data_IF_413131279585
#
_entry.id   IF_413131279585
#
_cell.length_a   1.000
_cell.length_b   1.000
_cell.length_c   1.000
_cell.angle_alpha   90.00
_cell.angle_beta   90.00
_cell.angle_gamma   90.00
#
_symmetry.space_group_name_H-M   'P 1'
#
loop_
_entity.id
_entity.type
_entity.pdbx_description
1 polymer ?
#
# COMPACT_ATOMS: atom_id res chain seq x y z
N UNK A 1 -5.70 -27.98 0.56
CA UNK A 1 -3.97 -28.33 1.02
C UNK A 1 -3.24 -28.68 0.26
N UNK A 2 -1.92 -27.50 -0.08
CA UNK A 2 -1.00 -28.47 -1.06
C UNK A 2 -0.40 -29.78 -0.58
N UNK A 3 0.02 -30.65 -1.35
CA UNK A 3 0.44 -32.32 -0.86
C UNK A 3 2.12 -32.47 -1.19
N UNK A 4 2.82 -31.15 -1.72
CA UNK A 4 4.47 -31.26 -2.29
C UNK A 4 4.88 -29.88 -2.84
N UNK A 5 5.67 -29.55 -2.60
CA UNK A 5 6.82 -28.12 -3.17
C UNK A 5 6.69 -27.97 -3.74
N UNK A 6 5.78 -28.56 -4.80
CA UNK A 6 5.12 -28.15 -6.44
C UNK A 6 3.98 -27.20 -6.16
N UNK A 7 3.95 -25.77 -6.64
CA UNK A 7 2.73 -24.66 -6.13
C UNK A 7 1.76 -25.12 -8.09
N UNK A 8 0.40 -25.52 -7.27
CA UNK A 8 -0.60 -25.82 -8.00
C UNK A 8 -1.39 -24.35 -8.20
N UNK A 9 -2.33 -24.70 -9.03
CA UNK A 9 -3.56 -23.45 -9.20
C UNK A 9 -4.46 -23.73 -8.44
N UNK A 10 -4.85 -24.90 -7.62
CA UNK A 10 -5.96 -25.18 -6.59
C UNK A 10 -5.06 -25.07 -4.75
N UNK A 11 -3.97 -25.10 -5.19
CA UNK A 11 -3.44 -24.73 -3.75
C UNK A 11 -4.15 -23.69 -2.63
N UNK A 12 -4.62 -24.01 -2.07
CA UNK A 12 -4.45 -22.89 -0.94
C UNK A 12 -3.02 -23.11 -0.03
N UNK A 13 -2.21 -22.55 -0.82
CA UNK A 13 -1.20 -22.01 -0.04
C UNK A 13 -1.14 -21.42 1.57
N UNK A 14 0.10 -21.33 2.28
CA UNK A 14 0.31 -20.88 3.66
C UNK A 14 1.71 -19.87 3.21
N UNK A 15 1.49 -18.79 2.58
CA UNK A 15 3.01 -18.21 2.58
C UNK A 15 3.62 -18.18 4.26
N UNK A 16 4.59 -18.75 4.31
CA UNK A 16 5.33 -18.98 5.25
C UNK A 16 6.33 -17.99 5.31
N UNK A 17 6.40 -16.66 5.90
CA UNK A 17 7.26 -15.67 5.69
C UNK A 17 7.66 -16.23 6.99
N UNK A 18 9.53 -16.70 6.95
CA UNK A 18 10.59 -16.76 8.19
C UNK A 18 10.85 -15.43 8.14
N UNK A 19 10.68 -14.39 9.32
CA UNK A 19 11.97 -13.27 9.39
C UNK A 19 12.12 -13.59 11.06
N UNK A 20 13.39 -13.18 10.99
CA UNK A 20 14.47 -13.10 12.37
C UNK A 20 14.64 -11.54 12.67
N UNK A 21 13.95 -10.85 13.19
CA UNK A 21 14.01 -9.12 13.79
C UNK A 21 14.92 -9.54 14.65
N UNK A 22 15.92 -8.65 14.76
CA UNK A 22 16.55 -8.30 15.91
C UNK A 22 16.56 -6.43 16.30
N UNK A 23 15.85 -6.27 17.30
CA UNK A 23 15.88 -4.78 17.79
C UNK A 23 17.45 -4.87 18.93
N UNK A 24 17.79 -3.68 19.06
CA UNK A 24 19.04 -3.12 20.11
C UNK A 24 18.09 -2.18 20.45
N UNK A 25 17.92 -1.88 21.91
CA UNK A 25 16.58 -0.80 22.44
C UNK A 25 17.49 0.13 23.07
N UNK A 26 19.06 -0.25 23.23
CA UNK A 26 19.92 0.76 24.35
C UNK A 26 21.03 0.86 23.20
N UNK A 27 21.02 1.07 22.14
CA UNK A 27 22.23 1.81 21.06
C UNK A 27 22.55 3.02 21.21
N UNK A 28 24.10 3.49 21.68
CA UNK A 28 24.46 4.71 22.09
C UNK A 28 24.20 5.84 21.23
N UNK A 29 23.76 5.70 19.60
CA UNK A 29 23.20 6.44 18.44
C UNK A 29 22.84 5.78 17.64
N UNK A 30 21.86 6.33 16.70
CA UNK A 30 20.93 5.75 16.29
C UNK A 30 22.13 4.73 14.81
N UNK A 31 23.16 5.40 14.46
CA UNK A 31 24.61 4.55 13.55
C UNK A 31 25.26 4.09 15.00
N UNK A 32 24.89 3.56 15.66
CA UNK A 32 25.83 2.88 16.65
C UNK A 32 25.13 2.07 17.70
N UNK A 33 24.68 0.62 17.40
CA UNK A 33 24.64 -0.40 18.34
C UNK A 33 25.63 -0.93 18.69
N UNK A 34 27.14 -1.01 18.78
CA UNK A 34 28.22 -1.77 18.91
C UNK A 34 28.37 -2.00 20.54
N UNK A 35 27.70 -1.34 21.39
CA UNK A 35 27.47 -1.41 22.51
C UNK A 35 26.12 -1.60 23.66
N UNK A 36 25.68 -2.15 22.48
CA UNK A 36 23.78 -2.65 22.70
C UNK A 36 24.39 -4.19 23.71
N UNK A 37 23.25 -3.68 25.08
CA UNK A 37 22.96 -5.36 25.79
C UNK A 37 21.44 -5.43 25.86
N UNK A 38 20.34 -4.63 25.54
CA UNK A 38 19.30 -4.63 25.26
C UNK A 38 18.36 -5.40 24.01
N UNK A 39 18.37 -6.62 23.82
CA UNK A 39 18.09 -7.22 22.58
C UNK A 39 16.33 -7.46 22.17
N UNK A 40 15.76 -6.99 21.89
CA UNK A 40 14.58 -7.61 21.75
C UNK A 40 14.17 -8.57 20.13
N UNK A 41 14.20 -10.23 20.15
CA UNK A 41 14.07 -10.88 19.28
C UNK A 41 12.71 -11.36 18.51
N UNK A 42 12.20 -10.86 17.52
CA UNK A 42 10.77 -11.24 16.85
C UNK A 42 11.36 -12.97 15.99
N UNK A 43 10.69 -13.90 15.86
CA UNK A 43 10.48 -14.85 14.75
C UNK A 43 9.00 -15.02 14.48
N UNK A 44 8.77 -13.96 13.36
CA UNK A 44 7.54 -14.04 12.22
C UNK A 44 7.55 -15.34 11.86
N UNK A 45 6.10 -16.39 11.88
CA UNK A 45 5.62 -17.03 10.64
C UNK A 45 4.08 -16.58 10.57
N UNK A 46 3.98 -15.95 9.17
CA UNK A 46 3.18 -15.87 8.81
C UNK A 46 1.87 -17.07 8.26
N UNK A 47 0.93 -17.19 8.48
CA UNK A 47 -0.21 -17.85 7.52
C UNK A 47 -0.87 -17.09 6.48
N UNK A 48 -0.91 -16.85 5.26
CA UNK A 48 -1.52 -16.24 4.29
C UNK A 48 -2.03 -16.98 3.07
N UNK A 49 -3.51 -17.11 3.16
CA UNK A 49 -4.84 -17.99 2.53
C UNK A 49 -4.22 -16.83 1.07
N UNK A 50 -3.52 -17.31 -0.05
CA UNK A 50 -3.52 -16.59 -1.41
C UNK A 50 -3.74 -16.78 -2.45
N UNK A 51 -4.71 -18.10 -2.88
CA UNK A 51 -5.70 -18.29 -4.15
C UNK A 51 -6.98 -18.38 -4.63
N UNK A 52 -7.62 -19.59 -3.43
CA UNK A 52 -8.69 -19.91 -3.52
C UNK A 52 -9.42 -19.67 -2.37
N UNK A 53 -10.88 -18.97 -2.83
CA UNK A 53 -11.57 -18.50 -1.76
C UNK A 53 -13.18 -19.38 -1.76
N UNK A 54 -12.44 -21.14 -2.43
CA UNK A 54 -13.77 -22.18 -2.57
C UNK A 54 -13.57 -23.15 -1.26
N UNK A 55 -12.36 -22.42 -0.47
CA UNK A 55 -12.02 -23.32 0.51
C UNK A 55 -12.67 -22.41 1.64
N UNK A 56 -13.47 -22.25 2.22
CA UNK A 56 -14.07 -21.77 3.68
C UNK A 56 -13.94 -23.09 4.46
N UNK A 57 -14.31 -22.70 5.64
CA UNK A 57 -14.64 -23.58 6.92
C UNK A 57 -15.49 -23.05 7.67
N UNK A 58 -16.79 -23.45 8.45
CA UNK A 58 -17.33 -22.51 9.47
C UNK A 58 -16.59 -22.90 10.48
N UNK A 59 -16.15 -22.21 11.29
CA UNK A 59 -15.95 -22.66 12.77
C UNK A 59 -17.00 -22.84 13.88
N UNK A 60 -17.56 -23.93 14.48
CA UNK A 60 -18.76 -24.52 14.87
C UNK A 60 -18.78 -23.20 16.48
N UNK A 61 -19.96 -22.98 16.76
CA UNK A 61 -20.15 -22.37 18.05
C UNK A 61 -19.85 -22.68 19.24
N UNK A 62 -19.71 -23.86 19.50
CA UNK A 62 -18.82 -24.85 20.45
C UNK A 62 -17.62 -24.97 20.19
N UNK A 63 -16.43 -24.81 19.04
CA UNK A 63 -15.57 -24.57 18.74
C UNK A 63 -14.20 -23.94 19.79
N UNK A 64 -13.76 -24.38 20.63
CA UNK A 64 -13.01 -23.71 21.70
C UNK A 64 -11.22 -23.76 21.81
N UNK A 65 -10.92 -24.07 20.10
CA UNK A 65 -9.78 -24.34 19.82
C UNK A 65 -9.50 -24.57 18.81
N UNK A 66 -8.27 -24.07 17.60
CA UNK A 66 -7.45 -24.62 16.24
C UNK A 66 -6.70 -25.31 16.77
N UNK A 67 -6.14 -26.55 16.20
CA UNK A 67 -5.32 -26.98 16.11
C UNK A 67 -4.32 -27.62 14.88
N UNK A 68 -3.06 -26.68 14.98
CA UNK A 68 -2.26 -26.73 13.95
C UNK A 68 -1.29 -27.27 13.97
N UNK A 69 -1.32 -28.29 13.21
CA UNK A 69 0.34 -29.36 12.98
C UNK A 69 1.05 -28.68 12.18
N UNK A 70 2.62 -29.08 12.45
CA UNK A 70 3.37 -28.68 11.78
C UNK A 70 4.37 -29.68 11.64
N UNK A 71 4.75 -30.34 10.12
CA UNK A 71 5.61 -30.94 9.85
C UNK A 71 7.11 -31.51 10.32
N UNK A 72 7.89 -29.70 10.59
CA UNK A 72 8.95 -29.57 11.16
C UNK A 72 8.83 -30.06 13.15
N UNK A 73 7.52 -30.01 13.60
CA UNK A 73 6.99 -29.98 15.08
C UNK A 73 6.30 -31.63 14.99
N UNK A 74 6.42 -32.08 14.60
CA UNK A 74 5.89 -33.51 14.72
C UNK A 74 5.68 -34.35 16.48
N UNK A 75 4.17 -34.70 16.55
CA UNK A 75 3.88 -34.89 18.16
C UNK A 75 3.93 -33.90 18.74
N UNK A 76 3.77 -33.00 18.44
CA UNK A 76 3.48 -31.53 19.16
C UNK A 76 2.90 -30.28 18.61
N UNK A 77 1.59 -30.13 18.21
CA UNK A 77 1.20 -29.38 17.66
C UNK A 77 0.88 -27.91 18.29
N UNK A 78 0.88 -27.19 17.50
CA UNK A 78 0.40 -25.74 18.70
C UNK A 78 -1.13 -25.45 18.38
N UNK A 79 -1.29 -25.00 19.92
CA UNK A 79 -2.64 -25.40 20.32
C UNK A 79 -3.19 -23.69 20.26
N UNK A 80 -4.36 -23.64 19.30
CA UNK A 80 -4.97 -21.75 19.32
C UNK A 80 -6.18 -21.60 19.91
N UNK A 81 -6.14 -21.18 20.87
CA UNK A 81 -7.38 -21.04 21.70
C UNK A 81 -8.55 -20.01 20.81
N UNK A 82 -9.99 -20.56 20.52
CA UNK A 82 -10.79 -19.79 20.31
C UNK A 82 -12.02 -19.45 21.44
N UNK A 83 -11.89 -18.20 21.46
CA UNK A 83 -13.02 -17.41 22.20
C UNK A 83 -14.14 -16.93 21.05
N UNK A 84 -15.55 -17.92 21.95
CA UNK A 84 -16.60 -17.28 21.32
C UNK A 84 -17.47 -16.32 22.27
N UNK A 85 -17.77 -15.24 21.09
CA UNK A 85 -18.86 -14.42 21.91
C UNK A 85 -20.08 -14.41 21.19
N UNK A 86 -20.97 -14.39 22.08
CA UNK A 86 -22.59 -15.19 21.89
C UNK A 86 -23.35 -14.15 21.87
N UNK A 87 -23.05 -12.81 21.76
CA UNK A 87 -23.83 -11.93 21.52
C UNK A 87 -22.77 -10.40 21.47
N UNK A 88 -21.99 -10.13 20.52
CA UNK A 88 -21.19 -9.06 20.67
C UNK A 88 -22.24 -7.79 20.39
N UNK A 89 -21.52 -6.32 20.96
CA UNK A 89 -22.03 -4.93 20.71
C UNK A 89 -22.56 -4.60 19.62
N UNK A 90 -21.69 -4.90 18.14
CA UNK A 90 -21.54 -4.75 16.77
C UNK A 90 -21.34 -5.88 16.16
N UNK A 91 -22.42 -5.73 15.13
CA UNK A 91 -22.06 -6.94 14.02
C UNK A 91 -20.52 -6.90 13.06
N UNK A 92 -20.19 -8.19 12.85
CA UNK A 92 -18.71 -8.17 11.86
C UNK A 92 -18.92 -6.87 10.38
N UNK A 93 -17.76 -7.60 9.57
CA UNK A 93 -17.98 -5.91 8.44
C UNK A 93 -17.66 -4.87 8.88
N UNK A 94 -17.04 -4.00 7.92
CA UNK A 94 -16.88 -2.35 7.86
C UNK A 94 -16.94 -2.08 7.15
N UNK A 95 -17.93 -0.98 7.00
CA UNK A 95 -18.18 0.18 6.49
C UNK A 95 -18.01 1.31 6.61
N UNK A 96 -16.91 2.35 5.47
CA UNK A 96 -16.90 3.62 5.44
C UNK A 96 -17.70 4.41 4.50
N UNK A 97 -18.23 5.23 4.66
CA UNK A 97 -18.85 6.28 4.12
C UNK A 97 -18.02 7.46 4.27
N UNK A 98 -18.44 8.37 2.72
CA UNK A 98 -17.63 9.94 2.96
C UNK A 98 -18.38 10.86 1.93
N UNK A 99 -18.83 12.00 2.23
CA UNK A 99 -20.08 12.72 1.85
C UNK A 99 -19.57 14.23 2.20
N UNK A 100 -19.24 15.17 0.68
CA UNK A 100 -18.89 16.20 0.33
C UNK A 100 -20.35 17.21 1.32
N UNK A 101 -19.54 17.77 2.20
CA UNK A 101 -20.90 19.02 3.36
C UNK A 101 -20.85 20.36 2.93
N UNK A 102 -19.76 20.66 2.25
CA UNK A 102 -19.52 22.00 1.50
C UNK A 102 -20.98 21.66 0.19
N UNK A 103 -21.67 22.43 0.25
CA UNK A 103 -21.96 22.43 -1.30
C UNK A 103 -21.09 23.43 -2.45
N UNK A 104 -21.53 22.80 -3.90
CA UNK A 104 -20.65 23.30 -4.56
C UNK A 104 -21.44 24.62 -4.36
N UNK A 105 -20.55 25.87 -5.81
CA UNK A 105 -20.65 26.58 -5.81
C UNK A 105 -22.03 26.86 -6.65
N UNK A 106 -22.36 28.19 -7.01
CA UNK A 106 -23.67 28.64 -7.61
C UNK A 106 -23.99 27.83 -9.02
N UNK A 107 -22.00 28.01 -9.45
CA UNK A 107 -22.15 27.13 -11.24
C UNK A 107 -22.51 25.68 -10.95
N UNK A 108 -22.66 25.34 -9.84
CA UNK A 108 -22.64 23.33 -9.54
C UNK A 108 -21.40 22.73 -9.56
N UNK A 109 -20.34 23.22 -9.55
CA UNK A 109 -18.72 22.89 -9.17
C UNK A 109 -18.03 23.49 -8.14
N UNK A 110 -17.11 23.15 -7.90
CA UNK A 110 -15.92 23.75 -6.77
C UNK A 110 -15.57 24.81 -7.48
N UNK A 111 -15.38 26.15 -7.21
CA UNK A 111 -13.93 27.11 -7.44
C UNK A 111 -12.35 27.01 -7.18
N UNK A 112 -11.83 26.83 -8.09
CA UNK A 112 -10.43 27.10 -7.49
C UNK A 112 -10.31 27.95 -6.01
N UNK A 113 -9.52 27.79 -5.12
CA UNK A 113 -9.62 28.26 -3.90
C UNK A 113 -10.42 28.64 -2.70
N UNK A 114 -11.02 27.02 -3.12
CA UNK A 114 -12.69 26.75 -2.32
C UNK A 114 -11.81 26.27 -0.40
N UNK A 115 -12.83 26.10 0.02
CA UNK A 115 -12.57 24.97 1.12
C UNK A 115 -13.69 24.14 1.20
N UNK A 116 -13.16 22.85 1.04
CA UNK A 116 -14.47 21.44 0.84
C UNK A 116 -14.26 20.93 2.01
N UNK A 117 -15.25 20.54 2.75
CA UNK A 117 -15.69 19.60 3.98
C UNK A 117 -15.85 18.72 3.66
N UNK A 118 -15.30 17.55 4.17
CA UNK A 118 -16.12 15.75 3.89
C UNK A 118 -16.57 15.39 5.30
N UNK A 119 -17.44 14.84 5.60
CA UNK A 119 -18.20 14.04 6.54
C UNK A 119 -17.96 12.36 6.44
N UNK A 120 -17.36 11.71 7.12
CA UNK A 120 -17.38 10.34 7.06
C UNK A 120 -17.92 9.40 8.19
N UNK A 121 -18.56 8.63 8.02
CA UNK A 121 -19.32 7.64 9.09
C UNK A 121 -18.59 6.28 8.47
N UNK A 122 -18.36 5.77 9.80
CA UNK A 122 -18.24 3.99 9.79
C UNK A 122 -19.28 3.87 10.45
N UNK A 123 -19.57 2.40 9.48
CA UNK A 123 -20.48 1.16 10.32
C UNK A 123 -19.67 -0.05 10.30
N UNK A 124 -21.11 -0.74 11.25
CA UNK A 124 -21.02 -2.24 10.87
C UNK A 124 -21.73 -2.80 9.48
N UNK A 125 -21.57 -4.26 9.52
CA UNK A 125 -22.49 -4.88 8.65
C UNK A 125 -23.85 -4.70 8.85
N UNK A 126 -24.71 -4.57 9.60
CA UNK A 126 -25.75 -4.53 9.92
C UNK A 126 -26.35 -2.42 9.61
N UNK A 127 -25.20 -1.87 9.73
CA UNK A 127 -24.96 -0.47 9.62
C UNK A 127 -25.44 0.00 10.57
N UNK A 128 -24.49 -0.20 11.79
CA UNK A 128 -24.66 0.64 12.83
C UNK A 128 -23.31 1.13 12.73
N UNK A 129 -23.76 2.68 13.48
CA UNK A 129 -22.57 3.41 13.50
C UNK A 129 -21.57 3.37 14.73
N UNK A 130 -20.62 2.93 13.96
CA UNK A 130 -19.03 2.84 15.42
C UNK A 130 -18.56 3.85 16.31
N UNK A 131 -19.17 5.12 15.71
CA UNK A 131 -18.82 6.44 16.60
C UNK A 131 -20.05 7.29 16.62
N UNK A 132 -20.07 8.30 17.80
CA UNK A 132 -20.91 8.72 17.77
C UNK A 132 -20.98 10.30 16.46
N UNK A 133 -22.23 10.92 16.03
CA UNK A 133 -22.39 11.74 14.85
C UNK A 133 -21.79 12.60 15.57
N UNK A 134 -20.92 13.62 14.80
CA UNK A 134 -19.32 14.85 14.80
C UNK A 134 -18.24 14.48 15.45
N UNK A 135 -18.14 13.61 15.74
CA UNK A 135 -17.07 12.95 16.89
C UNK A 135 -16.86 11.08 16.36
N UNK A 136 -15.27 11.36 16.34
CA UNK A 136 -14.76 10.01 16.27
C UNK A 136 -13.82 9.94 17.79
N UNK A 137 -13.86 8.43 17.97
CA UNK A 137 -12.78 8.31 19.81
C UNK A 137 -11.49 9.08 19.49
N UNK A 138 -11.13 9.49 20.52
CA UNK A 138 -9.98 9.53 21.05
C UNK A 138 -8.81 8.73 20.52
N UNK A 139 -7.79 9.23 20.81
CA UNK A 139 -6.15 7.84 19.73
C UNK A 139 -6.21 7.40 21.43
N UNK A 140 -6.14 7.81 22.30
CA UNK A 140 -5.91 7.03 23.92
C UNK A 140 -7.43 5.98 23.81
N UNK A 141 -8.43 6.29 23.29
CA UNK A 141 -9.71 5.57 23.71
C UNK A 141 -9.42 4.08 22.62
N UNK A 142 -8.83 4.17 21.52
CA UNK A 142 -8.92 3.42 20.35
C UNK A 142 -6.76 2.61 21.04
N UNK A 143 -5.81 3.44 21.23
CA UNK A 143 -4.71 2.95 21.30
C UNK A 143 -4.16 1.97 22.63
N UNK A 144 -5.31 2.46 23.92
CA UNK A 144 -4.91 1.97 24.83
C UNK A 144 -6.43 1.31 25.84
N UNK A 145 -7.52 1.88 25.30
CA UNK A 145 -8.95 1.98 25.59
C UNK A 145 -9.15 0.02 25.60
N UNK A 146 -10.27 -0.43 25.86
CA UNK A 146 -10.71 -1.48 25.46
C UNK A 146 -11.29 -1.40 23.52
N UNK A 147 -11.62 -0.26 23.16
CA UNK A 147 -11.82 -0.25 21.26
C UNK A 147 -13.16 -1.18 21.65
N UNK A 148 -14.27 -0.94 21.50
CA UNK A 148 -15.97 -1.80 22.02
C UNK A 148 -15.77 -2.27 20.54
N UNK A 149 -15.84 -1.22 19.31
CA UNK A 149 -16.03 -0.56 18.10
C UNK A 149 -14.71 -1.82 17.00
N UNK A 150 -13.97 -1.86 17.49
CA UNK A 150 -12.74 -2.31 16.37
C UNK A 150 -12.02 -1.17 15.50
N UNK A 151 -12.46 -0.32 15.62
CA UNK A 151 -11.95 1.61 15.06
C UNK A 151 -10.38 1.16 15.09
N UNK A 152 -9.52 1.26 13.89
CA UNK A 152 -7.71 1.82 14.13
C UNK A 152 -7.45 2.67 14.02
N UNK A 153 -6.50 3.18 14.48
CA UNK A 153 -5.93 4.51 14.30
C UNK A 153 -4.09 4.15 13.58
N UNK A 154 -3.26 5.09 13.18
CA UNK A 154 -2.01 4.50 13.52
C UNK A 154 -1.38 4.13 14.63
N UNK A 155 -0.65 3.35 14.96
CA UNK A 155 -0.13 2.86 16.11
C UNK A 155 1.35 2.29 16.17
N UNK A 156 2.05 2.80 15.19
CA UNK A 156 3.40 2.52 14.65
C UNK A 156 4.22 2.91 16.09
N UNK A 157 3.73 3.69 16.94
CA UNK A 157 4.78 3.78 18.16
C UNK A 157 4.88 2.84 19.34
N UNK A 158 3.93 1.94 19.07
CA UNK A 158 3.85 0.65 19.68
C UNK A 158 4.41 -0.69 19.52
N UNK A 159 3.74 -0.83 17.89
CA UNK A 159 3.98 -1.99 17.17
C UNK A 159 4.52 -1.40 15.72
N UNK A 160 5.77 -0.89 15.80
CA UNK A 160 6.35 -0.14 14.34
C UNK A 160 6.19 -1.53 13.21
N UNK A 161 5.38 -0.89 12.09
CA UNK A 161 5.31 -1.81 10.57
C UNK A 161 6.75 -0.83 10.20
N UNK A 162 7.19 -2.32 9.45
CA UNK A 162 7.98 -1.98 8.25
C UNK A 162 7.89 -2.50 7.21
N UNK A 163 7.96 -1.57 6.08
CA UNK A 163 6.76 -1.39 4.83
C UNK A 163 6.85 -2.65 4.03
N UNK A 164 7.91 -2.96 3.82
CA UNK A 164 8.32 -4.76 3.16
C UNK A 164 8.52 -5.81 4.20
N UNK A 165 8.58 -6.07 5.23
CA UNK A 165 9.72 -6.84 6.37
C UNK A 165 8.42 -7.22 7.48
N UNK A 166 7.70 -6.11 7.68
CA UNK A 166 7.03 -6.45 9.01
C UNK A 166 5.76 -5.94 9.04
N UNK A 167 4.60 -7.19 8.90
CA UNK A 167 2.92 -6.52 9.34
C UNK A 167 3.01 -5.32 9.10
N UNK A 168 3.09 -4.90 7.83
CA UNK A 168 2.20 -3.85 7.21
C UNK A 168 1.10 -3.19 7.33
N UNK A 169 0.73 -4.39 6.69
CA UNK A 169 -0.80 -4.95 6.98
C UNK A 169 -1.74 -4.29 8.76
N UNK A 170 -0.72 -4.44 9.70
CA UNK A 170 -1.04 -3.68 10.92
C UNK A 170 -1.20 -2.33 11.18
N UNK A 171 -0.45 -1.84 10.35
CA UNK A 171 -0.28 -0.33 10.49
C UNK A 171 -1.41 0.46 10.78
N UNK A 172 -2.46 0.05 10.52
CA UNK A 172 -4.31 0.07 10.32
C UNK A 172 -4.20 1.64 10.44
N UNK A 173 -3.54 2.45 9.54
CA UNK A 173 -3.59 3.71 9.91
C UNK A 173 -4.78 4.42 9.33
N UNK A 174 -5.77 5.14 9.62
CA UNK A 174 -6.78 5.93 9.01
C UNK A 174 -6.18 6.71 8.08
N UNK A 175 -6.82 7.68 7.51
CA UNK A 175 -6.07 8.56 6.60
C UNK A 175 -7.37 9.12 5.61
N UNK A 176 -7.33 10.64 4.87
CA UNK A 176 -7.81 10.74 3.67
C UNK A 176 -6.83 11.36 2.52
N UNK A 177 -7.49 11.44 1.55
CA UNK A 177 -6.67 12.27 0.81
C UNK A 177 -7.46 12.90 -0.27
N UNK A 178 -6.92 14.14 -1.26
CA UNK A 178 -7.80 14.51 -2.36
C UNK A 178 -7.17 14.76 -2.93
N UNK A 179 -7.28 14.36 -4.53
CA UNK A 179 -6.15 14.14 -5.69
C UNK A 179 -6.46 14.98 -6.91
N UNK A 180 -5.76 15.59 -7.82
CA UNK A 180 -6.67 15.94 -8.91
C UNK A 180 -5.63 17.19 -9.87
N UNK A 181 -6.77 17.04 -11.07
CA UNK A 181 -7.35 16.60 -11.43
C UNK A 181 -7.07 15.10 -12.07
N UNK A 182 -8.08 14.88 -12.34
CA UNK A 182 -7.99 12.82 -12.95
C UNK A 182 -6.89 12.92 -14.08
N UNK A 183 -7.07 13.98 -15.07
CA UNK A 183 -6.35 13.21 -16.52
C UNK A 183 -5.16 13.90 -15.94
N UNK A 184 -4.51 14.55 -14.88
CA UNK A 184 -2.84 14.66 -14.80
C UNK A 184 -2.20 14.19 -13.31
N UNK A 185 -3.08 12.55 -13.06
CA UNK A 185 -3.10 11.64 -12.25
C UNK A 185 -1.74 11.25 -12.82
N UNK A 186 -0.50 11.36 -12.09
CA UNK A 186 0.77 10.55 -12.37
C UNK A 186 1.21 10.33 -10.29
N UNK A 187 2.44 9.62 -10.73
CA UNK A 187 3.32 9.21 -9.44
C UNK A 187 3.73 10.87 -8.52
N UNK A 188 3.18 11.26 -7.47
CA UNK A 188 4.12 11.91 -7.00
C UNK A 188 5.54 11.95 -6.36
N UNK A 189 6.09 13.22 -6.24
CA UNK A 189 7.57 12.77 -6.10
C UNK A 189 8.00 13.98 -5.17
N UNK A 190 7.60 15.00 -5.06
CA UNK A 190 7.05 15.66 -3.36
C UNK A 190 7.18 15.09 -2.54
N UNK A 191 8.33 14.99 -1.79
CA UNK A 191 8.89 14.56 -0.16
C UNK A 191 7.78 15.23 0.83
N UNK A 192 6.65 15.03 1.33
CA UNK A 192 6.41 15.34 2.27
C UNK A 192 7.76 15.65 3.46
N UNK A 193 7.28 16.69 3.66
CA UNK A 193 8.89 16.07 4.99
C UNK A 193 8.48 16.24 6.49
N UNK A 194 9.05 15.85 7.54
CA UNK A 194 8.57 15.08 8.37
C UNK A 194 7.96 16.40 9.68
N UNK A 195 8.64 17.18 9.07
CA UNK A 195 7.92 18.69 10.23
C UNK A 195 6.21 18.50 9.54
N UNK A 196 5.66 18.85 8.01
CA UNK A 196 4.71 18.82 8.05
C UNK A 196 3.55 17.84 8.90
N UNK A 197 4.20 16.91 9.18
CA UNK A 197 3.43 16.03 10.53
C UNK A 197 3.38 16.19 11.80
N UNK A 198 3.99 17.24 12.32
CA UNK A 198 4.50 17.65 13.71
C UNK A 198 4.19 18.96 13.30
N UNK A 199 3.31 19.65 12.23
CA UNK A 199 2.75 20.95 12.57
C UNK A 199 1.10 21.27 13.03
N UNK A 200 0.97 21.81 13.18
CA UNK A 200 -0.33 22.37 13.66
C UNK A 200 -1.91 22.02 12.62
N UNK A 201 -1.69 22.13 11.53
CA UNK A 201 -2.25 21.86 10.22
C UNK A 201 -2.45 20.10 10.12
N UNK A 202 -4.57 20.26 9.84
CA UNK A 202 -5.02 18.91 9.66
C UNK A 202 -4.73 18.34 8.54
N UNK A 203 -4.19 19.21 7.47
CA UNK A 203 -3.91 18.70 6.12
C UNK A 203 -2.53 18.75 5.69
N UNK A 204 -2.28 18.12 4.61
CA UNK A 204 -0.72 18.30 4.42
C UNK A 204 -0.48 18.16 2.57
N UNK A 205 0.03 19.30 2.34
CA UNK A 205 0.04 19.29 0.59
C UNK A 205 0.92 17.97 0.27
N UNK A 206 1.05 17.31 -0.23
CA UNK A 206 1.76 16.12 -0.95
C UNK A 206 1.86 16.08 -2.73
N UNK A 207 1.33 16.66 -2.93
CA UNK A 207 1.46 16.92 -4.87
C UNK A 207 1.60 18.46 -4.77
N UNK A 208 1.99 18.55 -5.49
CA UNK A 208 2.25 19.91 -6.02
C UNK A 208 2.12 20.45 -7.67
N UNK A 209 1.17 20.91 -7.85
CA UNK A 209 1.30 21.02 -9.39
C UNK A 209 2.78 21.79 -9.88
N UNK A 210 3.41 22.39 -9.54
CA UNK A 210 4.62 23.04 -10.41
C UNK A 210 5.76 21.89 -10.09
N UNK A 211 5.72 20.90 -9.22
CA UNK A 211 6.70 19.53 -9.11
C UNK A 211 6.08 18.58 -9.83
N UNK A 212 5.22 18.09 -9.65
CA UNK A 212 4.56 16.55 -9.74
C UNK A 212 3.33 16.80 -10.78
N UNK A 213 3.07 18.00 -11.75
CA UNK A 213 2.16 17.95 -12.26
C UNK A 213 0.76 17.95 -11.90
N UNK A 214 0.50 17.55 -10.70
CA UNK A 214 -1.04 17.28 -9.83
C UNK A 214 -0.73 17.93 -8.74
N UNK A 215 -2.44 18.33 -8.46
CA UNK A 215 -2.34 18.54 -6.86
C UNK A 215 -2.83 17.71 -6.38
N UNK A 216 -2.32 17.36 -4.84
CA UNK A 216 -2.88 16.34 -3.63
C UNK A 216 -2.68 17.16 -2.55
N UNK A 217 -3.38 16.83 -1.58
CA UNK A 217 -3.52 16.45 -0.11
C UNK A 217 -3.84 15.67 0.86
N UNK A 218 -3.29 15.72 1.79
CA UNK A 218 -3.69 14.32 2.82
C UNK A 218 -3.63 14.56 3.99
N UNK A 219 -4.79 14.09 4.99
CA UNK A 219 -4.96 13.80 5.95
C UNK A 219 -4.62 12.59 6.81
N UNK A 220 -3.97 12.60 8.23
CA UNK A 220 -4.22 11.23 9.08
C UNK A 220 -5.31 11.49 9.38
N UNK A 221 -6.10 10.31 10.32
CA UNK A 221 -7.21 10.69 10.91
C UNK A 221 -7.13 9.38 12.38
N UNK A 222 -6.85 10.40 13.52
CA UNK A 222 -7.20 11.44 13.67
C UNK A 222 -5.64 12.61 13.07
N UNK A 223 -6.02 13.60 13.09
CA UNK A 223 -5.24 14.71 12.44
C UNK A 223 -3.25 14.62 12.94
N UNK A 224 -2.43 14.69 12.04
CA UNK A 224 -0.90 14.10 12.97
C UNK A 224 -0.68 14.49 13.62
N UNK A 225 -1.04 16.31 13.82
CA UNK A 225 -0.57 17.30 15.04
C UNK A 225 -0.82 16.44 16.58
N UNK A 226 -2.06 15.52 16.41
CA UNK A 226 -2.37 14.98 17.27
C UNK A 226 -1.88 13.53 17.37
N UNK A 227 -1.76 12.40 16.53
CA UNK A 227 -1.16 11.28 16.81
C UNK A 227 0.53 11.93 16.94
N UNK A 228 1.28 12.16 16.16
CA UNK A 228 2.46 12.44 16.58
C UNK A 228 3.00 13.92 17.53
N UNK A 229 2.18 15.19 18.06
CA UNK A 229 2.32 15.27 19.16
C UNK A 229 2.11 15.32 20.34
N UNK A 230 1.14 14.15 20.41
CA UNK A 230 0.71 13.31 21.81
C UNK A 230 1.69 12.47 22.13
N UNK A 231 2.80 11.88 20.77
CA UNK A 231 3.66 11.31 21.38
C UNK A 231 5.16 11.28 21.94
N UNK A 232 5.06 12.68 21.24
CA UNK A 232 5.96 13.13 21.84
C UNK A 232 6.11 14.90 22.77
N UNK A 233 5.02 15.24 22.78
CA UNK A 233 4.53 16.73 23.87
C UNK A 233 3.95 15.91 25.25
N UNK A 234 5.08 16.64 26.41
CA UNK A 234 5.07 16.31 27.70
C UNK A 234 3.53 16.90 28.21
N UNK A 235 2.67 15.45 28.77
CA UNK A 235 0.82 16.19 28.96
C UNK A 235 0.41 15.24 28.13
N UNK A 236 0.36 15.10 27.03
CA UNK A 236 -0.62 13.95 26.56
C UNK A 236 -2.21 14.39 26.22
N UNK A 237 -2.12 15.34 26.47
CA UNK A 237 -4.02 15.88 26.36
C UNK A 237 -4.37 15.67 24.92
N UNK A 238 -3.92 15.62 24.10
CA UNK A 238 -4.86 15.73 22.52
C UNK A 238 -5.17 14.46 21.93
N UNK A 239 -4.48 13.30 22.93
CA UNK A 239 -4.39 11.88 22.95
C UNK A 239 -6.02 11.46 23.27
N UNK A 240 -6.20 11.99 24.23
CA UNK A 240 -7.55 12.04 25.03
C UNK A 240 -8.98 12.67 24.35
N UNK A 241 -8.57 13.56 23.68
CA UNK A 241 -9.95 15.28 23.36
C UNK A 241 -10.58 13.78 21.73
N UNK A 242 -11.91 13.54 22.11
CA UNK A 242 -12.54 13.35 20.51
C UNK A 242 -11.75 14.38 19.07
N UNK A 243 -11.89 13.61 18.25
CA UNK A 243 -11.52 14.39 16.53
C UNK A 243 -12.63 14.43 16.02
N UNK A 244 -13.26 15.73 15.22
CA UNK A 244 -14.15 15.24 14.16
C UNK A 244 -14.65 14.70 13.23
N UNK A 245 -15.31 14.02 12.68
CA UNK A 245 -15.78 13.00 11.92
C UNK A 245 -15.64 13.65 10.34
N UNK A 246 -14.81 14.65 10.72
CA UNK A 246 -14.89 15.66 9.10
C UNK A 246 -13.79 15.88 8.79
N UNK A 247 -13.11 16.55 7.59
CA UNK A 247 -12.03 16.84 6.92
C UNK A 247 -11.92 17.65 5.91
N UNK A 248 -11.85 19.21 5.90
CA UNK A 248 -11.25 19.76 5.43
C UNK A 248 -10.35 19.71 4.24
N UNK A 249 -10.75 19.99 3.19
CA UNK A 249 -9.04 20.15 2.30
C UNK A 249 -9.24 21.56 1.65
N UNK A 250 -8.35 21.96 1.35
CA UNK A 250 -7.93 23.22 0.69
C UNK A 250 -7.66 23.08 -0.77
N UNK A 251 -8.82 24.02 -1.85
CA UNK A 251 -8.46 23.42 -3.01
C UNK A 251 -7.54 24.88 -3.39
N UNK A 252 -6.29 24.85 -3.94
CA UNK A 252 -5.30 25.73 -4.26
C UNK A 252 -6.27 26.74 -5.23
N UNK A 253 -5.90 27.69 -5.44
CA UNK A 253 -6.80 29.01 -6.30
C UNK A 253 -5.84 28.63 -7.98
N UNK A 254 -4.53 27.58 -8.28
CA UNK A 254 -3.99 27.90 -9.25
C UNK A 254 -4.09 26.33 -9.85
N UNK A 255 -4.94 25.68 -9.15
CA UNK A 255 -4.93 24.68 -10.07
C UNK A 255 -6.00 24.37 -11.52
N UNK A 256 -5.79 23.46 -11.77
CA UNK A 256 -6.82 22.95 -12.90
C UNK A 256 -7.78 22.48 -13.05
N UNK A 257 -8.84 22.88 -13.64
CA UNK A 257 -10.14 22.54 -13.68
C UNK A 257 -10.06 21.04 -14.33
N UNK A 258 -11.16 19.99 -13.70
CA UNK A 258 -11.34 19.08 -13.64
C UNK A 258 -12.28 18.25 -12.66
N UNK A 259 -12.28 17.06 -12.43
CA UNK A 259 -12.79 15.36 -11.65
C UNK A 259 -11.60 15.49 -10.88
N UNK A 260 -11.95 15.62 -9.51
CA UNK A 260 -10.80 15.28 -8.21
C UNK A 260 -11.68 14.07 -7.51
N UNK A 261 -10.68 13.41 -7.25
CA UNK A 261 -10.77 12.19 -6.49
C UNK A 261 -10.45 12.48 -4.72
N UNK A 262 -11.87 12.13 -3.92
CA UNK A 262 -11.50 11.94 -2.37
C UNK A 262 -11.52 10.69 -1.87
N UNK A 263 -10.66 10.43 -1.66
CA UNK A 263 -10.54 9.11 -0.99
C UNK A 263 -10.01 9.26 0.94
N UNK A 264 -11.05 8.03 1.34
CA UNK A 264 -10.49 7.70 3.02
C UNK A 264 -10.45 6.65 3.25
N UNK A 265 -9.34 5.98 3.75
CA UNK A 265 -9.49 4.54 3.93
C UNK A 265 -9.17 4.46 5.60
N UNK A 266 -9.84 3.30 5.64
CA UNK A 266 -9.82 2.49 7.28
C UNK A 266 -9.64 1.19 7.57
N UNK A 267 -9.76 0.69 8.79
CA UNK A 267 -9.31 -0.55 8.94
C UNK A 267 -9.94 -0.68 10.23
N UNK A 268 -10.53 -1.62 10.11
CA UNK A 268 -11.65 -2.66 11.70
C UNK A 268 -10.86 -3.88 12.06
N UNK A 269 -10.76 -4.07 13.23
CA UNK A 269 -10.34 -5.27 14.09
C UNK A 269 -11.56 -5.67 14.83
N UNK A 270 -12.07 -6.59 14.65
CA UNK A 270 -13.27 -6.89 15.37
C UNK A 270 -13.58 -8.53 15.52
N UNK A 271 -13.58 -8.80 16.78
CA UNK A 271 -13.85 -10.70 16.61
C UNK A 271 -13.56 -11.68 16.03
N UNK A 272 -12.05 -11.21 15.95
CA UNK A 272 -10.91 -12.14 14.57
C UNK A 272 -11.15 -11.50 12.97
N UNK A 273 -11.74 -10.78 13.04
CA UNK A 273 -11.87 -9.85 11.67
C UNK A 273 -11.02 -8.88 11.56
N UNK A 274 -10.41 -8.49 10.13
CA UNK A 274 -8.84 -7.41 10.29
C UNK A 274 -9.34 -6.91 8.81
N UNK A 275 -10.58 -5.82 8.89
CA UNK A 275 -10.73 -5.64 7.17
C UNK A 275 -10.77 -4.37 6.87
N UNK A 276 -9.62 -4.29 5.85
CA UNK A 276 -9.35 -3.07 5.67
C UNK A 276 -10.71 -2.14 4.61
N UNK A 277 -11.30 -0.80 4.46
CA UNK A 277 -12.08 -0.38 3.68
C UNK A 277 -11.57 1.03 3.01
N UNK A 278 -12.09 1.16 1.67
CA UNK A 278 -11.67 2.61 1.38
C UNK A 278 -12.92 3.00 0.38
N UNK A 279 -13.04 4.67 0.21
CA UNK A 279 -14.41 5.14 -0.30
C UNK A 279 -13.25 5.98 -1.21
N UNK A 280 -13.73 5.94 -2.30
CA UNK A 280 -13.45 7.10 -3.02
C UNK A 280 -14.65 7.78 -3.34
N UNK A 281 -14.58 9.24 -3.63
CA UNK A 281 -16.06 10.11 -4.30
C UNK A 281 -15.18 10.62 -5.40
N UNK A 282 -15.73 11.09 -6.24
CA UNK A 282 -15.13 12.30 -7.26
C UNK A 282 -16.00 13.73 -6.99
N UNK A 283 -15.47 14.85 -7.46
CA UNK A 283 -15.96 16.24 -6.87
C UNK A 283 -15.61 17.01 -8.52
N UNK A 284 -15.98 17.82 -8.73
CA UNK A 284 -15.60 18.66 -10.21
C UNK A 284 -15.55 20.00 -9.45
N UNK A 285 -14.01 20.15 -10.10
CA UNK A 285 -13.55 21.85 -10.27
C UNK A 285 -13.38 22.99 -10.89
N UNK A 286 -14.08 24.14 -11.21
CA UNK A 286 -13.90 24.69 -12.18
C UNK A 286 -14.12 24.88 -13.26
N UNK A 287 -14.58 23.60 -12.91
CA UNK A 287 -15.52 23.12 -14.80
C UNK A 287 -16.52 22.14 -14.38
N UNK A 288 -17.75 21.68 -15.05
CA UNK A 288 -18.81 20.55 -15.19
C UNK A 288 -18.40 19.33 -16.03
N UNK A 289 -17.34 19.37 -17.10
CA UNK A 289 -16.66 18.81 -17.78
C UNK A 289 -15.74 17.45 -17.19
N UNK A 290 -16.65 15.98 -16.77
CA UNK A 290 -15.34 15.42 -16.30
C UNK A 290 -14.29 14.85 -16.64
N UNK A 291 -13.54 14.36 -16.13
CA UNK A 291 -12.02 14.39 -16.36
C UNK A 291 -11.61 12.65 -16.14
N UNK A 292 -10.70 11.88 -17.00
CA UNK A 292 -10.63 10.70 -16.68
C UNK A 292 -9.30 10.73 -16.15
N UNK A 293 -8.27 9.42 -15.30
CA UNK A 293 -7.47 9.42 -15.38
C UNK A 293 -6.38 8.27 -16.32
N UNK A 294 -5.97 8.42 -17.20
CA UNK A 294 -5.33 8.05 -18.04
C UNK A 294 -3.75 7.64 -17.28
N UNK A 295 -3.86 6.13 -16.84
CA UNK A 295 -3.12 5.10 -16.22
C UNK A 295 -2.00 4.49 -17.41
N UNK A 296 -0.72 4.52 -16.72
CA UNK A 296 0.33 4.43 -17.55
C UNK A 296 0.68 2.96 -17.02
N UNK A 297 -0.10 1.87 -16.86
CA UNK A 297 0.58 1.01 -15.96
C UNK A 297 -0.64 0.22 -15.93
N UNK A 298 -0.13 -1.32 -16.33
CA UNK A 298 -1.73 -2.59 -15.70
C UNK A 298 -1.84 -2.65 -17.16
N UNK A 299 -3.02 -3.94 -17.36
CA UNK A 299 -3.84 -4.27 -16.46
C UNK A 299 -3.11 -5.18 -15.51
N UNK A 300 -3.11 -4.71 -13.90
CA UNK A 300 -2.59 -5.84 -12.95
C UNK A 300 -3.53 -7.51 -12.92
N UNK A 301 -4.52 -6.88 -13.29
CA UNK A 301 -5.90 -8.07 -12.92
C UNK A 301 -5.30 -9.56 -14.44
N UNK A 302 -4.56 -9.07 -15.24
CA UNK A 302 -3.78 -10.33 -15.72
C UNK A 302 -2.95 -11.72 -14.90
N UNK A 303 -2.89 -10.73 -13.69
CA UNK A 303 -1.95 -11.58 -12.40
C UNK A 303 -2.59 -11.65 -10.95
N UNK A 304 -3.49 -10.38 -10.72
CA UNK A 304 -3.81 -10.41 -9.36
C UNK A 304 -5.76 -10.33 -9.95
N UNK A 305 -5.71 -11.89 -9.41
CA UNK A 305 -7.06 -12.56 -9.18
C UNK A 305 -7.71 -13.21 -7.59
N UNK A 306 -8.71 -13.35 -7.43
CA UNK A 306 -9.05 -14.40 -6.17
C UNK A 306 -8.52 -13.78 -5.49
N UNK A 307 -7.95 -14.34 -4.29
CA UNK A 307 -7.57 -13.74 -2.74
C UNK A 307 -6.83 -12.99 -2.94
N UNK A 308 -5.79 -12.43 -4.17
CA UNK A 308 -5.08 -11.87 -4.57
C UNK A 308 -5.74 -10.37 -5.27
N UNK A 309 -6.81 -10.46 -5.51
CA UNK A 309 -7.54 -9.24 -6.29
C UNK A 309 -6.78 -7.85 -5.45
N UNK A 310 -6.47 -6.83 -6.08
CA UNK A 310 -6.07 -5.54 -5.90
C UNK A 310 -7.37 -4.87 -4.37
N UNK A 311 -8.82 -4.92 -5.22
CA UNK A 311 -9.85 -4.21 -4.17
C UNK A 311 -10.14 -5.20 -2.94
N UNK A 312 -9.19 -6.56 -2.86
CA UNK A 312 -8.97 -7.03 -1.74
C UNK A 312 -8.05 -6.58 -0.38
N UNK A 313 -6.98 -6.84 -1.61
CA UNK A 313 -5.34 -6.52 -0.87
C UNK A 313 -5.19 -5.13 -0.53
N UNK A 314 -5.37 -4.21 -1.56
CA UNK A 314 -4.88 -3.23 -1.45
C UNK A 314 -5.80 -1.92 -0.29
N UNK A 315 -5.92 -2.32 0.64
CA UNK A 315 -6.86 -1.29 1.62
C UNK A 315 -8.19 -1.14 1.01
N UNK A 316 -8.29 -2.70 0.26
CA UNK A 316 -9.79 -2.51 -0.40
C UNK A 316 -9.98 -1.42 -1.38
N UNK A 317 -9.13 -1.20 -1.77
CA UNK A 317 -9.05 -0.36 -3.35
C UNK A 317 -8.68 -0.52 -4.21
N UNK A 318 -9.45 -1.12 -5.80
CA UNK A 318 -8.93 -0.59 -6.79
C UNK A 318 -8.53 0.44 -7.66
N UNK A 319 -9.39 1.39 -7.41
CA UNK A 319 -9.03 2.64 -7.72
C UNK A 319 -7.29 2.92 -7.69
N UNK A 320 -6.78 2.86 -8.53
CA UNK A 320 -5.37 2.87 -8.99
C UNK A 320 -4.72 4.59 -8.91
N UNK A 321 -5.68 5.08 -9.60
CA UNK A 321 -5.63 7.05 -9.35
C UNK A 321 -5.57 7.23 -8.22
N UNK A 322 -6.23 6.63 -7.42
CA UNK A 322 -6.63 7.25 -5.67
C UNK A 322 -5.42 6.63 -4.96
N UNK A 323 -4.28 5.74 -5.48
CA UNK A 323 -3.42 5.43 -4.85
C UNK A 323 -2.30 6.69 -4.61
N UNK A 324 -2.06 7.19 -5.50
CA UNK A 324 -1.23 8.15 -5.42
C UNK A 324 -1.08 9.36 -4.77
N UNK A 325 -2.03 9.67 -4.31
CA UNK A 325 -2.47 10.95 -2.79
C UNK A 325 -2.03 10.05 -1.94
N UNK A 326 -2.22 8.68 -1.93
CA UNK A 326 -1.70 8.05 -0.42
C UNK A 326 -0.35 8.11 -0.31
N UNK A 327 0.01 7.01 -1.49
CA UNK A 327 1.49 6.96 -2.07
C UNK A 327 2.48 7.83 -2.57
N UNK A 328 2.92 8.25 -1.50
CA UNK A 328 3.84 9.57 -1.88
C UNK A 328 5.21 9.33 -1.01
N UNK A 329 6.10 10.13 -1.66
CA UNK A 329 7.22 10.00 -0.50
C UNK A 329 7.17 10.80 0.76
N UNK A 330 7.59 9.82 2.01
CA UNK A 330 7.14 10.96 2.88
C UNK A 330 8.89 10.85 4.02
N UNK A 331 9.22 12.04 4.62
CA UNK A 331 10.62 12.14 5.33
C UNK A 331 11.01 11.13 5.92
N UNK A 332 9.80 10.29 6.28
CA UNK A 332 10.38 8.85 7.62
C UNK A 332 9.71 7.65 6.67
N UNK A 333 9.70 7.60 5.22
CA UNK A 333 9.18 6.49 4.61
C UNK A 333 9.09 6.78 3.07
N UNK A 334 10.25 7.55 2.89
CA UNK A 334 10.59 7.52 1.27
C UNK A 334 9.85 6.16 0.45
N UNK A 335 9.97 5.34 0.70
CA UNK A 335 9.61 4.54 -0.45
C UNK A 335 8.12 4.33 -0.62
N UNK A 336 7.44 5.67 0.17
CA UNK A 336 6.35 5.41 -0.10
C UNK A 336 5.37 5.53 -1.20
N UNK A 337 6.35 6.08 -2.72
CA UNK A 337 5.57 5.81 -3.76
C UNK A 337 5.39 4.02 -4.30
N UNK A 338 4.07 3.76 -5.32
CA UNK A 338 3.69 3.13 -5.48
C UNK A 338 4.71 2.31 -6.51
N UNK A 339 5.13 3.24 -7.33
CA UNK A 339 5.93 2.50 -8.44
C UNK A 339 7.69 1.73 -7.69
N UNK A 340 7.96 2.70 -6.72
CA UNK A 340 9.01 2.13 -5.75
C UNK A 340 8.64 1.10 -4.84
N UNK A 341 7.29 0.62 -4.26
CA UNK A 341 6.62 -0.49 -3.90
C UNK A 341 6.41 -2.06 -4.72
N UNK A 342 5.92 -1.35 -5.87
CA UNK A 342 5.89 -2.49 -7.35
C UNK A 342 6.80 -2.68 -7.57
N UNK A 343 7.91 -2.28 -7.69
CA UNK A 343 9.28 -2.48 -8.59
C UNK A 343 10.18 -3.56 -7.65
N UNK A 344 10.03 -2.62 -6.12
CA UNK A 344 10.66 -3.50 -4.82
C UNK A 344 10.29 -5.02 -4.96
N UNK A 345 8.93 -5.22 -4.81
CA UNK A 345 8.22 -6.19 -4.24
C UNK A 345 8.65 -7.08 -5.47
N UNK A 346 7.78 -6.89 -6.65
CA UNK A 346 8.48 -7.80 -7.67
C UNK A 346 9.56 -8.25 -8.36
N UNK A 347 10.78 -7.38 -8.40
CA UNK A 347 12.05 -7.48 -8.46
C UNK A 347 12.40 -8.82 -7.36
N UNK A 348 11.85 -9.00 -6.36
CA UNK A 348 12.95 -9.52 -5.24
C UNK A 348 11.90 -10.66 -4.76
N UNK A 349 10.56 -11.35 -5.69
CA UNK A 349 9.70 -12.14 -5.16
C UNK A 349 9.75 -13.24 -6.38
N UNK A 350 10.29 -14.40 -5.70
CA UNK A 350 10.63 -15.90 -6.88
C UNK A 350 9.16 -16.02 -7.19
N UNK A 351 7.95 -15.15 -7.50
CA UNK A 351 6.79 -15.57 -7.15
C UNK A 351 6.07 -14.07 -8.51
N UNK A 352 6.68 -14.02 -9.13
CA UNK A 352 6.46 -12.63 -9.77
C UNK A 352 7.41 -13.84 -11.17
N UNK A 353 6.17 -14.44 -11.81
CA UNK A 353 6.40 -15.21 -12.98
C UNK A 353 7.10 -14.53 -13.90
N UNK A 354 6.96 -13.34 -15.08
CA UNK A 354 7.89 -12.93 -15.65
C UNK A 354 9.00 -12.45 -15.64
N UNK A 355 10.10 -12.01 -16.98
CA UNK A 355 10.99 -11.59 -16.50
C UNK A 355 10.88 -10.33 -15.72
N UNK A 356 11.97 -9.92 -15.07
CA UNK A 356 11.72 -8.68 -14.48
C UNK A 356 12.48 -7.21 -14.84
N UNK A 357 13.00 -7.18 -16.40
CA UNK A 357 13.01 -6.89 -16.92
C UNK A 357 12.48 -6.39 -18.39
N UNK A 358 11.49 -6.82 -18.33
CA UNK A 358 10.16 -6.42 -19.54
C UNK A 358 9.33 -6.02 -18.93
N UNK A 359 9.25 -4.54 -18.89
CA UNK A 359 8.74 -3.67 -18.41
C UNK A 359 6.66 -3.54 -19.05
N UNK A 360 7.20 -3.98 -20.38
CA UNK A 360 5.56 -4.19 -20.91
C UNK A 360 4.63 -5.21 -20.66
N UNK A 361 5.14 -5.79 -19.41
CA UNK A 361 4.34 -6.72 -18.70
C UNK A 361 3.00 -5.86 -18.06
N UNK A 362 4.20 -4.54 -17.51
CA UNK A 362 2.89 -3.94 -16.39
C UNK A 362 3.39 -2.22 -17.01
N UNK A 363 3.93 -1.95 -17.70
CA UNK A 363 4.27 -0.75 -18.44
C UNK A 363 3.36 -0.63 -20.01
N UNK A 364 2.53 0.27 -20.35
CA UNK A 364 1.14 0.30 -20.98
C UNK A 364 1.98 0.26 -22.64
N UNK A 365 3.31 1.49 -22.52
CA UNK A 365 4.02 2.03 -23.45
C UNK A 365 5.27 2.58 -23.04
N UNK A 366 6.54 2.64 -23.86
CA UNK A 366 7.83 3.08 -23.86
C UNK A 366 7.84 4.51 -23.41
N UNK A 367 6.89 5.06 -23.32
CA UNK A 367 6.70 6.47 -22.63
C UNK A 367 7.00 6.32 -21.10
N UNK A 368 5.97 5.80 -20.73
CA UNK A 368 5.62 5.42 -19.33
C UNK A 368 7.28 4.97 -18.42
N UNK A 369 8.17 4.16 -19.23
CA UNK A 369 9.61 4.15 -18.74
C UNK A 369 10.52 4.88 -18.69
N UNK A 370 10.25 6.29 -19.57
CA UNK A 370 11.36 7.13 -19.89
C UNK A 370 11.60 7.72 -18.44
N UNK A 371 11.02 8.34 -17.59
CA UNK A 371 11.16 8.74 -16.05
C UNK A 371 12.21 8.04 -15.04
N UNK A 372 13.52 8.24 -15.15
CA UNK A 372 14.05 7.41 -14.15
C UNK A 372 14.80 8.06 -13.25
N UNK A 373 14.90 7.56 -12.36
CA UNK A 373 15.20 8.20 -10.62
C UNK A 373 16.13 7.37 -9.89
N UNK A 374 17.07 7.35 -9.27
CA UNK A 374 17.68 6.51 -8.52
C UNK A 374 16.47 5.78 -7.48
N UNK A 375 15.56 5.81 -7.12
CA UNK A 375 14.33 5.30 -6.31
C UNK A 375 13.96 4.78 -7.81
N UNK A 376 13.26 5.03 -9.04
CA UNK A 376 12.63 4.19 -9.78
C UNK A 376 13.75 2.99 -10.04
N UNK A 377 15.17 3.10 -10.57
CA UNK A 377 15.90 2.27 -10.81
C UNK A 377 16.39 1.35 -9.78
N UNK A 378 16.74 2.20 -8.75
CA UNK A 378 17.37 1.28 -7.38
C UNK A 378 16.42 -0.06 -6.69
N UNK A 379 14.90 0.68 -6.87
CA UNK A 379 13.96 -0.13 -6.04
C UNK A 379 14.07 -1.74 -7.54
N UNK A 380 14.82 -2.00 -8.26
CA UNK A 380 15.56 -3.10 -8.70
C UNK A 380 16.67 -3.29 -8.83
N UNK A 381 17.57 -2.42 -9.24
CA UNK A 381 18.72 -2.78 -9.14
C UNK A 381 19.70 -2.61 -7.18
N UNK A 382 20.38 -3.41 -7.10
CA UNK A 382 20.76 -3.72 -6.25
C UNK A 382 22.71 -3.12 -6.11
N UNK A 383 23.18 -2.58 -7.08
CA UNK A 383 24.46 -1.98 -7.50
C UNK A 383 24.52 -0.80 -8.94
N UNK A 384 25.20 -0.40 -8.95
CA UNK A 384 25.59 0.39 -9.96
C UNK A 384 26.66 1.00 -10.14
N UNK A 385 27.40 1.29 -11.03
CA UNK A 385 28.94 1.01 -11.48
C UNK A 385 29.45 2.46 -10.84
N UNK A 386 30.89 2.35 -10.74
CA UNK A 386 31.33 2.98 -9.72
C UNK A 386 31.54 4.86 -9.97
N UNK A 387 31.00 5.03 -11.03
CA UNK A 387 31.11 6.68 -11.44
C UNK A 387 29.85 7.23 -11.16
N UNK A 388 29.19 5.97 -11.52
CA UNK A 388 27.55 6.51 -10.43
C UNK A 388 28.14 6.83 -8.96
N UNK A 389 28.56 6.06 -8.31
CA UNK A 389 28.79 6.22 -7.25
C UNK A 389 29.78 7.65 -6.81
N UNK A 390 30.57 7.99 -7.75
CA UNK A 390 31.40 9.30 -8.28
C UNK A 390 30.48 10.38 -7.91
N UNK A 391 29.42 10.53 -8.79
CA UNK A 391 28.05 11.09 -8.97
C UNK A 391 26.90 11.84 -7.76
N UNK A 392 26.93 10.40 -7.86
CA UNK A 392 25.48 10.25 -6.72
C UNK A 392 25.80 9.72 -5.53
N UNK A 393 27.43 9.57 -4.81
CA UNK A 393 27.11 8.90 -3.57
C UNK A 393 26.86 7.35 -3.66
N UNK A 394 27.20 6.74 -2.50
CA UNK A 394 26.98 5.42 -2.56
C UNK A 394 25.73 4.70 -2.08
N UNK A 395 24.81 3.28 -2.51
CA UNK A 395 23.74 3.17 -2.25
C UNK A 395 23.68 3.55 -0.38
N UNK A 396 22.73 4.03 -0.27
CA UNK A 396 22.52 3.66 1.36
C UNK A 396 21.09 3.39 1.40
N UNK A 397 20.69 3.16 0.79
CA UNK A 397 18.88 3.09 0.64
C UNK A 397 18.61 1.59 -0.47
N UNK A 398 17.92 0.35 0.45
CA UNK A 398 17.89 -0.41 -0.86
C UNK A 398 16.94 -0.29 -1.60
N UNK A 399 15.91 0.76 -1.04
CA UNK A 399 14.36 0.98 -1.50
C UNK A 399 14.54 1.99 -2.66
N UNK A 400 15.40 3.25 -2.06
CA UNK A 400 15.60 4.53 -3.02
C UNK A 400 16.69 4.53 -3.14
N UNK A 401 17.65 3.67 -3.21
CA UNK A 401 18.56 4.88 -3.22
C UNK A 401 19.39 5.25 -2.65
N UNK A 402 19.47 6.45 -2.30
CA UNK A 402 19.77 7.30 -1.12
C UNK A 402 18.63 7.79 -0.29
N UNK A 403 18.67 7.83 1.27
CA UNK A 403 18.08 8.78 2.12
C UNK A 403 17.65 10.26 2.24
N UNK A 404 17.43 10.93 0.69
CA UNK A 404 17.68 11.96 0.47
C UNK A 404 16.88 12.52 -0.70
N UNK A 405 16.56 13.65 -0.96
CA UNK A 405 15.37 14.05 -2.12
C UNK A 405 15.61 13.55 -3.52
N UNK A 406 16.77 13.84 -3.19
CA UNK A 406 18.01 13.16 -4.97
C UNK A 406 16.79 11.96 -5.30
N UNK A 407 16.98 11.12 -4.62
CA UNK A 407 15.80 10.40 -4.55
C UNK A 407 15.02 9.65 -5.84
N UNK A 408 14.39 11.10 -5.92
CA UNK A 408 13.39 11.21 -6.39
C UNK A 408 13.90 12.14 -7.81
N UNK A 409 14.39 12.56 -8.29
CA UNK A 409 14.84 13.73 -8.77
C UNK A 409 15.24 12.76 -10.15
N UNK A 410 15.14 13.54 -11.02
CA UNK A 410 15.30 12.80 -12.82
C UNK A 410 16.28 12.54 -12.88
N UNK A 411 17.02 11.71 -13.19
CA UNK A 411 18.62 11.68 -14.27
C UNK A 411 18.37 12.36 -15.31
N UNK A 412 19.08 13.21 -15.89
CA UNK A 412 19.67 13.75 -17.39
C UNK A 412 18.66 12.58 -18.76
N UNK A 413 18.00 12.90 -19.16
CA UNK A 413 17.12 12.55 -20.34
C UNK A 413 18.14 11.45 -21.10
N UNK A 414 19.35 12.16 -21.30
CA UNK A 414 20.42 11.72 -22.34
C UNK A 414 21.70 10.69 -22.06
N UNK A 415 21.84 9.79 -20.72
CA UNK A 415 22.32 8.87 -20.74
C UNK A 415 21.66 7.42 -20.69
N UNK A 416 20.17 7.50 -20.40
CA UNK A 416 19.49 6.57 -20.03
C UNK A 416 18.28 6.42 -21.01
N UNK A 417 18.46 6.57 -22.15
CA UNK A 417 17.24 6.53 -22.85
C UNK A 417 16.60 4.97 -23.53
N UNK A 418 17.51 4.42 -23.28
CA UNK A 418 17.12 2.85 -23.60
C UNK A 418 16.93 1.86 -22.58
N UNK A 419 15.96 0.83 -22.65
CA UNK A 419 15.95 -0.17 -21.54
C UNK A 419 15.89 -1.24 -22.21
N UNK A 420 17.39 -1.87 -22.69
CA UNK A 420 17.41 -3.30 -23.20
C UNK A 420 15.83 -4.52 -22.56
N UNK A 421 15.56 -5.09 -23.78
CA UNK A 421 14.81 -6.18 -22.94
C UNK A 421 13.23 -5.60 -22.11
N UNK A 422 12.93 -4.31 -22.58
CA UNK A 422 11.93 -3.91 -21.86
C UNK A 422 10.33 -4.50 -22.44
N UNK A 423 10.67 -4.77 -23.63
CA UNK A 423 9.75 -5.84 -24.13
C UNK A 423 8.65 -4.58 -25.02
N UNK A 424 9.05 -3.65 -25.46
CA UNK A 424 8.37 -2.70 -26.86
C UNK A 424 8.84 -2.57 -27.64
N UNK A 425 10.17 -3.25 -28.45
CA UNK A 425 10.84 -3.53 -29.43
C UNK A 425 9.67 -4.52 -29.72
N UNK A 426 9.37 -4.44 -31.20
CA UNK A 426 8.26 -5.24 -32.16
C UNK A 426 8.93 -5.68 -33.39
N UNK A 427 10.70 -5.46 -33.46
CA UNK A 427 11.27 -5.45 -34.47
C UNK A 427 12.08 -7.12 -34.02
N UNK A 428 11.94 -7.73 -33.17
CA UNK A 428 12.49 -9.01 -32.90
C UNK A 428 12.07 -9.76 -33.50
N UNK A 429 11.95 -9.80 -35.41
CA UNK A 429 12.05 -11.21 -36.27
C UNK A 429 12.70 -12.62 -35.71
N UNK A 430 11.50 -13.47 -34.94
CA UNK A 430 12.29 -14.53 -34.92
C UNK A 430 12.56 -15.01 -36.18
N UNK A 431 13.76 -14.97 -36.46
CA UNK A 431 14.84 -15.58 -37.43
C UNK A 431 14.33 -16.57 -37.22
N UNK A 432 13.24 -17.21 -37.95
CA UNK A 432 12.85 -18.76 -38.36
C UNK A 432 14.20 -19.72 -38.91
N UNK A 433 15.53 -20.14 -38.42
CA UNK A 433 16.50 -20.31 -39.07
C UNK A 433 17.10 -21.13 -37.46
N UNK A 434 16.34 -22.47 -37.21
CA UNK A 434 17.06 -23.20 -36.97
C UNK A 434 15.65 -24.62 -36.45
N UNK A 435 14.59 -25.09 -37.41
CA UNK A 435 14.34 -26.50 -37.67
C UNK A 435 15.24 -27.13 -38.43
N UNK A 436 16.34 -27.43 -37.96
CA UNK A 436 17.11 -28.63 -38.85
C UNK A 436 16.67 -29.98 -38.42
N UNK A 437 15.77 -30.14 -39.61
CA UNK A 437 15.19 -31.58 -40.03
C UNK A 437 16.08 -32.84 -39.54
N UNK A 438 15.14 -33.41 -38.63
CA UNK A 438 15.03 -35.13 -38.30
C UNK A 438 13.84 -35.45 -38.54
N UNK A 439 12.82 -35.56 -39.26
CA UNK A 439 12.56 -37.00 -39.21
C UNK A 439 12.04 -37.51 -40.79
N UNK A 440 11.97 -38.49 -41.11
CA UNK A 440 11.59 -39.60 -42.00
C UNK A 440 13.25 -41.12 -42.00
N UNK A 441 13.31 -41.79 -41.91
CA UNK A 441 11.54 -43.46 -42.55
C UNK A 441 12.72 -44.01 -41.36
N UNK A 442 11.33 -44.86 -41.04
CA UNK A 442 10.67 -46.20 -41.67
C UNK A 442 9.68 -46.75 -40.37
N UNK A 443 8.25 -46.74 -41.15
CA UNK A 443 7.28 -47.62 -40.82
C UNK A 443 7.98 -48.71 -41.39
N UNK A 444 7.40 -49.92 -41.46
CA UNK A 444 7.43 -51.02 -42.15
C UNK A 444 6.51 -51.80 -41.28
N UNK A 445 5.26 -52.11 -41.26
CA UNK A 445 4.33 -53.00 -40.97
C UNK A 445 4.92 -54.47 -41.17
N UNK A 446 4.52 -55.16 -39.51
CA UNK A 446 3.93 -56.90 -39.98
C UNK A 446 3.33 -56.85 -38.65
N UNK A 447 1.77 -58.03 -38.93
CA UNK A 447 1.42 -59.04 -38.14
C UNK A 447 1.92 -60.30 -37.97
N UNK A 448 1.74 -60.38 -36.49
CA UNK A 448 1.25 -62.06 -36.59
C UNK A 448 2.14 -63.15 -35.65
N UNK A 449 2.78 -63.58 -34.83
CA UNK A 449 2.46 -64.90 -34.40
C UNK A 449 2.58 -64.77 -32.67
#
# INVERSE_FOLDING_TARGET
LGQDDRRRRHDAFFIRRLRGIQWANDCAAPTDCSGATSFQEEGLVEIRHARSTSQTFRIAPETTGLRLWWSARRGAPYEIPVEQVASPDYDYNFGIELAAVTPPGPHGYYEPGTDVTFQFTMTDGAGTRLHPAGSIPSYAEVAFGANQTGIQYYRGFFDQPATYWRRKHRERGMGAMIIGPNQDIQPIRTIAPLESFLGPDPTIPVGLPARDGVYSEAATIPASAVIFGGAFVPGNTPWFEPQPDTITFQIPSDVEPGTYRVAIKGRRVYLGQDIPRTTVVEIQVGTHTPTVAEMTTGPCTSCHSDGGDLGLVLHANDDRAACAGCHVPLGFELEGPVYVRTHFIHSRSDRYDAPTQQCATCHVDEASIQRTSLSACLSCHTEYPADHVAAYGPIESIYTGTLDAGAFEQCTGACHTEHPGAGFDTDFDFDEDTDEDVDEDTDEDTDED
#
